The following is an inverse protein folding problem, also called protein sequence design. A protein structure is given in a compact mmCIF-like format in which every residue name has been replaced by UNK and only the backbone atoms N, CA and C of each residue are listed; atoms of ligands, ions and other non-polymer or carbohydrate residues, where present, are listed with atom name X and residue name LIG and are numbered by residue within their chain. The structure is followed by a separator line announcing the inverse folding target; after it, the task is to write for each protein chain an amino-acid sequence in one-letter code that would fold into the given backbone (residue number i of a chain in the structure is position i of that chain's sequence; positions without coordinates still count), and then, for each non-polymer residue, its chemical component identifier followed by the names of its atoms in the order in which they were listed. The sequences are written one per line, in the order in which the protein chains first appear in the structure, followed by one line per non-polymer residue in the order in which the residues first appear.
data_IF_739883897833
#
_entry.id   IF_739883897833
#
_cell.length_a   1.000
_cell.length_b   1.000
_cell.length_c   1.000
_cell.angle_alpha   90.00
_cell.angle_beta   90.00
_cell.angle_gamma   90.00
#
_symmetry.space_group_name_H-M   'P 1'
#
loop_
_entity.id
_entity.type
_entity.pdbx_description
1 polymer ?
#
# COMPACT_ATOMS: atom_id res chain seq x y z
N UNK A 1 34.07 -38.10 10.53
CA UNK A 1 32.57 -38.01 10.40
C UNK A 1 32.34 -36.23 10.90
N UNK A 2 32.57 -35.30 10.64
CA UNK A 2 32.35 -34.16 10.45
C UNK A 2 31.18 -32.98 9.24
N UNK A 3 31.00 -34.19 8.05
CA UNK A 3 29.90 -33.52 7.00
C UNK A 3 28.90 -33.72 7.36
N UNK A 4 27.77 -34.35 8.17
CA UNK A 4 26.61 -34.12 8.55
C UNK A 4 25.88 -32.91 9.76
N UNK A 5 27.59 -32.49 10.37
CA UNK A 5 26.78 -31.41 11.42
C UNK A 5 26.55 -30.11 10.43
N UNK A 6 27.40 -29.51 10.02
CA UNK A 6 27.47 -28.56 8.65
C UNK A 6 25.82 -28.17 7.68
N UNK A 7 25.40 -29.33 7.10
CA UNK A 7 23.88 -29.74 6.29
C UNK A 7 22.73 -28.98 7.36
N UNK A 8 23.21 -29.81 8.37
CA UNK A 8 21.77 -29.24 9.59
C UNK A 8 21.80 -27.74 10.14
N UNK A 9 23.00 -27.40 9.90
CA UNK A 9 22.55 -26.00 10.44
C UNK A 9 22.49 -25.15 9.32
N UNK A 10 23.09 -25.19 7.75
CA UNK A 10 22.22 -24.20 7.11
C UNK A 10 20.84 -24.72 6.40
N UNK A 11 20.26 -26.02 7.04
CA UNK A 11 18.98 -26.14 6.62
C UNK A 11 17.98 -25.38 7.81
N UNK A 12 18.41 -24.87 9.05
CA UNK A 12 18.41 -23.96 9.53
C UNK A 12 17.78 -22.40 9.81
N UNK A 13 18.77 -21.81 8.69
CA UNK A 13 18.96 -20.33 8.28
C UNK A 13 17.97 -20.01 7.27
N UNK A 14 17.41 -21.08 6.54
CA UNK A 14 16.47 -20.80 5.89
C UNK A 14 15.02 -20.82 5.95
N UNK A 15 14.54 -20.89 7.02
CA UNK A 15 12.99 -21.01 7.60
C UNK A 15 12.98 -18.86 7.08
N UNK A 16 13.32 -18.55 5.95
CA UNK A 16 12.44 -17.50 5.33
C UNK A 16 11.37 -16.87 5.94
N UNK A 17 11.52 -16.34 7.12
CA UNK A 17 10.15 -15.93 7.54
C UNK A 17 9.87 -14.84 6.22
N UNK A 18 8.99 -15.36 5.45
CA UNK A 18 7.98 -14.80 4.96
C UNK A 18 7.09 -14.49 5.48
N UNK A 19 7.53 -13.19 6.24
CA UNK A 19 6.33 -12.00 6.88
C UNK A 19 5.22 -11.91 6.22
N UNK A 20 4.15 -12.28 6.08
CA UNK A 20 2.67 -11.80 5.25
C UNK A 20 2.65 -10.24 5.75
N UNK A 21 2.88 -9.34 4.80
CA UNK A 21 1.67 -8.14 5.32
C UNK A 21 0.79 -8.24 4.12
N UNK A 22 -0.66 -7.81 4.91
CA UNK A 22 -1.82 -7.97 4.09
C UNK A 22 -2.36 -6.34 3.75
N UNK A 23 -3.11 -6.21 3.07
CA UNK A 23 -3.39 -4.83 3.03
C UNK A 23 -4.85 -4.86 2.33
N UNK A 24 -5.88 -3.97 2.82
CA UNK A 24 -6.96 -4.25 2.21
C UNK A 24 -7.14 -2.45 1.96
N UNK A 25 -8.05 -2.26 1.29
CA UNK A 25 -8.94 -1.08 1.21
C UNK A 25 -10.14 -0.71 0.70
N UNK A 26 -10.93 0.01 1.23
CA UNK A 26 -12.53 -0.07 1.36
C UNK A 26 -12.41 1.76 1.44
N UNK A 27 -13.96 1.86 0.48
CA UNK A 27 -14.37 3.21 0.16
C UNK A 27 -15.50 3.56 0.83
N UNK A 28 -15.65 4.18 1.66
CA UNK A 28 -17.22 4.70 1.86
C UNK A 28 -17.69 6.04 2.16
N UNK A 29 -18.70 6.95 1.99
CA UNK A 29 -19.60 6.26 0.89
C UNK A 29 -18.89 5.87 -0.23
N UNK A 30 -20.20 4.96 -0.99
CA UNK A 30 -19.74 4.99 -2.75
C UNK A 30 -19.43 6.61 -3.56
N UNK A 31 -18.38 6.52 -3.83
CA UNK A 31 -18.26 7.46 -4.41
C UNK A 31 -18.94 8.30 -5.39
N UNK A 32 -19.01 9.37 -5.16
CA UNK A 32 -20.04 10.66 -6.36
C UNK A 32 -18.51 11.47 -6.57
N UNK A 33 -19.26 12.01 -7.89
CA UNK A 33 -18.00 12.89 -8.96
C UNK A 33 -18.09 14.01 -7.93
N UNK A 34 -16.55 14.74 -7.70
CA UNK A 34 -16.77 15.75 -6.74
C UNK A 34 -17.07 15.99 -5.32
N UNK A 35 -17.70 15.11 -5.22
CA UNK A 35 -17.63 14.16 -3.57
C UNK A 35 -16.38 13.75 -2.87
N UNK A 36 -16.22 14.13 -1.75
CA UNK A 36 -15.29 13.85 -1.01
C UNK A 36 -15.59 12.71 0.54
N UNK A 37 -14.70 11.71 0.11
CA UNK A 37 -15.13 10.37 0.46
C UNK A 37 -13.89 9.85 0.99
N UNK A 38 -13.82 8.71 2.19
CA UNK A 38 -12.95 8.21 2.83
C UNK A 38 -12.30 6.77 1.99
N UNK A 39 -11.36 6.76 2.19
CA UNK A 39 -10.52 5.45 1.73
C UNK A 39 -10.22 4.64 3.17
N UNK A 40 -10.39 4.07 3.83
CA UNK A 40 -10.23 3.17 4.90
C UNK A 40 -9.14 1.93 4.04
N UNK A 41 -7.50 1.78 4.72
CA UNK A 41 -6.80 0.84 4.47
C UNK A 41 -6.70 0.40 5.65
N UNK A 42 -6.79 -1.08 5.49
CA UNK A 42 -6.37 -1.86 6.38
C UNK A 42 -4.98 -2.59 6.46
N UNK A 43 -4.41 -2.93 6.98
CA UNK A 43 -3.14 -3.79 7.17
C UNK A 43 -2.90 -4.16 8.36
N UNK A 44 -2.64 -5.59 8.00
CA UNK A 44 -2.50 -6.51 9.11
C UNK A 44 -1.16 -7.53 8.43
N UNK A 45 0.28 -7.18 9.64
CA UNK A 45 1.25 -8.12 9.41
C UNK A 45 1.01 -9.24 10.43
N UNK A 46 1.27 -10.50 9.71
CA UNK A 46 1.31 -11.12 11.11
C UNK A 46 2.66 -12.05 11.66
N UNK A 47 3.93 -11.60 11.44
CA UNK A 47 4.78 -11.29 12.08
C UNK A 47 5.88 -10.79 12.60
N UNK A 48 5.87 -9.16 11.72
CA UNK A 48 6.65 -8.26 11.93
C UNK A 48 6.01 -7.24 12.63
N UNK A 49 6.96 -6.90 13.56
CA UNK A 49 6.45 -5.51 14.22
C UNK A 49 7.78 -4.59 14.18
N UNK A 50 7.42 -3.66 13.78
CA UNK A 50 8.80 -2.80 13.18
C UNK A 50 8.51 -1.33 12.19
N UNK A 51 9.00 -0.83 12.25
CA UNK A 51 8.55 0.66 10.89
C UNK A 51 8.58 -0.02 9.71
N UNK A 52 7.24 0.41 8.78
CA UNK A 52 6.85 0.37 8.19
C UNK A 52 6.17 1.33 7.02
N UNK A 53 6.04 0.93 5.77
CA UNK A 53 5.69 2.05 4.59
C UNK A 53 4.38 2.05 4.42
N UNK A 54 3.64 2.65 3.61
CA UNK A 54 2.03 2.15 3.25
C UNK A 54 2.27 2.87 2.07
N UNK A 55 1.77 2.86 0.29
CA UNK A 55 1.68 3.48 -0.37
C UNK A 55 0.39 3.61 -1.22
N UNK A 56 -0.01 4.74 -1.70
CA UNK A 56 -1.08 4.50 -2.28
C UNK A 56 -0.57 5.71 -3.97
N UNK A 57 -1.47 4.68 -5.22
CA UNK A 57 -0.82 5.59 -6.47
C UNK A 57 -2.38 5.48 -6.49
N UNK A 58 -2.28 6.72 -7.59
CA UNK A 58 -3.74 6.94 -7.68
C UNK A 58 -3.75 7.41 -9.36
N UNK A 59 -4.66 6.97 -10.18
CA UNK A 59 -5.03 7.99 -11.02
C UNK A 59 -5.44 9.29 -11.67
N UNK A 60 -4.71 10.32 -12.45
CA UNK A 60 -5.41 11.92 -12.40
C UNK A 60 -6.44 11.74 -12.33
N UNK A 61 -7.55 10.88 -12.05
CA UNK A 61 -9.11 10.86 -12.27
C UNK A 61 -9.20 11.50 -10.68
N UNK A 62 -8.42 11.06 -9.94
CA UNK A 62 -8.12 10.83 -8.04
C UNK A 62 -7.26 11.77 -7.45
N UNK A 63 -8.17 13.17 -7.07
CA UNK A 63 -7.15 13.71 -5.62
C UNK A 63 -7.13 13.09 -4.24
N UNK A 64 -5.76 13.55 -4.26
CA UNK A 64 -5.69 13.12 -2.58
C UNK A 64 -6.56 14.56 -2.00
N UNK A 65 -6.65 14.52 -0.95
CA UNK A 65 -7.45 15.32 -0.27
C UNK A 65 -6.89 16.13 1.09
N UNK A 66 -6.93 15.01 1.95
CA UNK A 66 -5.81 15.01 3.25
C UNK A 66 -6.12 13.82 4.18
N UNK A 67 -4.75 13.52 4.93
CA UNK A 67 -4.53 11.96 5.56
C UNK A 67 -4.04 12.56 7.14
N UNK A 68 -4.14 11.36 7.78
CA UNK A 68 -3.74 11.73 9.16
C UNK A 68 -1.80 11.90 9.30
N UNK A 69 -1.61 12.49 10.30
CA UNK A 69 0.24 12.48 10.43
C UNK A 69 0.81 11.54 10.33
N UNK A 70 1.50 11.60 9.00
CA UNK A 70 2.10 10.30 8.67
C UNK A 70 2.46 9.93 7.13
N UNK A 71 1.46 10.50 6.53
CA UNK A 71 1.50 10.83 4.92
C UNK A 71 2.14 11.94 4.13
N UNK A 72 2.74 11.86 3.31
CA UNK A 72 3.59 12.28 2.46
C UNK A 72 3.46 11.90 1.20
N UNK A 73 2.85 13.26 0.05
CA UNK A 73 3.81 13.40 -1.29
C UNK A 73 4.92 12.93 -1.64
N UNK A 74 5.06 11.88 -2.28
CA UNK A 74 6.16 11.44 -2.94
C UNK A 74 5.85 11.65 -4.67
N UNK A 75 7.23 12.07 -5.49
CA UNK A 75 7.31 11.98 -6.54
C UNK A 75 7.98 10.63 -7.43
N UNK A 76 7.78 9.78 -7.98
CA UNK A 76 8.59 8.69 -8.63
C UNK A 76 8.40 9.35 -10.21
N UNK A 77 9.90 9.39 -10.58
CA UNK A 77 10.10 9.26 -12.26
C UNK A 77 10.48 7.89 -12.41
N UNK A 78 9.51 7.55 -13.84
CA UNK A 78 9.84 6.75 -14.34
C UNK A 78 10.45 6.66 -15.74
N UNK A 79 11.10 6.17 -15.84
CA UNK A 79 11.73 6.40 -17.59
C UNK A 79 11.37 5.05 -18.56
N UNK A 80 9.95 5.85 -19.10
CA UNK A 80 9.58 4.93 -20.16
C UNK A 80 10.25 4.61 -21.45
N UNK A 81 9.96 3.87 -22.98
CA UNK A 81 10.55 3.77 -23.82
C UNK A 81 9.65 5.03 -24.66
N UNK A 82 8.98 5.39 -23.76
CA UNK A 82 8.38 6.79 -24.73
C UNK A 82 8.41 8.44 -23.93
N UNK A 83 9.49 8.33 -23.18
CA UNK A 83 9.66 9.24 -21.99
C UNK A 83 9.51 9.26 -20.65
N UNK A 84 10.24 10.15 -20.02
CA UNK A 84 9.96 9.99 -18.36
C UNK A 84 8.69 10.59 -17.82
N UNK A 85 7.74 9.42 -17.17
CA UNK A 85 6.38 9.53 -16.16
C UNK A 85 6.79 9.88 -14.88
N UNK A 86 6.16 10.83 -14.93
CA UNK A 86 6.22 11.79 -13.18
C UNK A 86 4.89 10.78 -12.76
N UNK A 87 4.85 9.71 -11.54
CA UNK A 87 3.71 9.66 -10.79
C UNK A 87 3.71 10.07 -9.80
N UNK A 88 2.72 10.73 -8.87
CA UNK A 88 2.30 10.94 -7.65
C UNK A 88 2.12 9.62 -6.63
N UNK A 89 2.31 9.65 -5.85
CA UNK A 89 2.65 8.78 -4.73
C UNK A 89 2.19 8.96 -3.09
N UNK A 90 1.35 8.89 -2.63
CA UNK A 90 1.35 9.05 -0.80
C UNK A 90 2.09 7.54 -0.36
N UNK A 91 2.61 8.73 0.82
CA UNK A 91 3.34 7.73 1.66
C UNK A 91 3.46 7.71 2.88
N UNK A 92 2.44 7.00 3.45
CA UNK A 92 2.64 7.16 5.14
C UNK A 92 3.38 6.29 5.83
N UNK A 93 4.23 6.71 6.35
CA UNK A 93 5.27 5.81 7.40
C UNK A 93 4.87 6.30 9.01
N UNK A 94 5.41 4.70 9.88
CA UNK A 94 4.91 4.30 10.86
C UNK A 94 5.23 3.64 11.37
N UNK A 95 4.93 2.86 13.01
CA UNK A 95 5.02 1.72 13.36
C UNK A 95 3.78 0.74 12.77
N UNK A 96 4.06 -0.23 12.36
CA UNK A 96 3.35 -1.80 12.50
C UNK A 96 3.56 -2.38 13.11
N UNK A 97 2.23 -2.92 13.92
CA UNK A 97 2.42 -3.82 15.16
C UNK A 97 1.84 -5.23 14.77
N UNK A 98 2.78 -6.67 15.28
CA UNK A 98 2.10 -8.07 14.55
C UNK A 98 0.85 -8.31 15.43
N UNK A 99 0.14 -8.91 13.94
CA UNK A 99 -1.40 -9.52 14.62
C UNK A 99 -1.99 -8.50 15.25
N UNK A 100 -1.97 -7.12 14.68
CA UNK A 100 -2.71 -6.43 15.07
C UNK A 100 -3.36 -5.27 13.88
N UNK A 101 -4.69 -5.31 13.48
CA UNK A 101 -5.32 -5.04 12.32
C UNK A 101 -5.10 -3.62 12.96
N UNK A 102 -4.58 -1.94 11.46
CA UNK A 102 -3.80 -1.21 11.68
C UNK A 102 -4.81 -0.36 10.71
N UNK A 103 -5.53 0.66 11.09
CA UNK A 103 -6.25 1.67 9.75
C UNK A 103 -5.61 2.94 9.44
N UNK A 104 -5.65 3.27 8.70
CA UNK A 104 -4.98 4.05 7.78
C UNK A 104 -6.16 5.11 7.15
N UNK A 105 -6.79 6.40 7.31
CA UNK A 105 -8.05 6.76 6.89
C UNK A 105 -7.39 7.91 5.90
N UNK A 106 -7.56 8.32 4.85
CA UNK A 106 -7.73 9.34 3.38
C UNK A 106 -8.67 9.72 3.43
N UNK A 107 -8.76 11.14 2.81
CA UNK A 107 -10.16 11.93 1.85
C UNK A 107 -9.32 11.87 0.80
N UNK A 108 -10.30 11.20 -0.39
CA UNK A 108 -10.04 11.39 -1.45
C UNK A 108 -11.55 12.23 -2.22
N UNK A 109 -10.75 12.05 -3.52
CA UNK A 109 -12.27 13.18 -4.63
C UNK A 109 -11.65 12.83 -5.76
N UNK A 110 -13.24 11.90 -6.41
CA UNK A 110 -13.07 11.45 -7.61
C UNK A 110 -13.72 12.30 -8.92
N UNK A 111 -12.62 12.95 -9.52
CA UNK A 111 -12.92 14.02 -10.75
C UNK A 111 -13.58 14.30 -11.90
N UNK A 112 -13.63 12.65 -12.47
CA UNK A 112 -14.33 12.64 -13.26
C UNK A 112 -14.85 11.45 -13.42
N UNK A 113 -15.83 10.87 -13.89
CA UNK A 113 -16.59 9.81 -14.59
C UNK A 113 -15.53 8.71 -15.13
N UNK A 114 -16.21 6.98 -14.67
CA UNK A 114 -15.13 6.43 -15.67
C UNK A 114 -15.31 5.09 -14.81
N UNK A 115 -13.89 4.37 -14.87
CA UNK A 115 -13.43 3.28 -14.34
C UNK A 115 -12.05 4.20 -13.59
N UNK A 116 -11.46 3.83 -12.36
CA UNK A 116 -10.05 4.16 -11.74
C UNK A 116 -9.82 3.33 -10.83
N UNK A 117 -8.22 3.49 -10.56
CA UNK A 117 -8.00 2.20 -9.74
C UNK A 117 -7.08 3.24 -8.78
N UNK A 118 -6.93 2.44 -7.95
CA UNK A 118 -6.35 3.16 -6.83
C UNK A 118 -5.29 1.61 -6.18
N UNK A 119 -4.04 1.92 -6.65
CA UNK A 119 -2.81 0.89 -5.96
C UNK A 119 -2.63 1.32 -4.38
N UNK A 120 -3.03 -0.37 -4.29
CA UNK A 120 -2.00 -0.01 -2.36
C UNK A 120 -0.86 -0.45 -2.20
N UNK A 121 -0.17 -0.55 -1.57
CA UNK A 121 1.48 -1.23 -1.46
C UNK A 121 2.10 -1.09 -0.10
N UNK A 122 2.08 -2.04 0.86
CA UNK A 122 3.08 -2.51 2.05
C UNK A 122 4.24 -3.02 2.09
N UNK A 123 5.51 -2.73 1.92
CA UNK A 123 6.17 -3.56 2.08
C UNK A 123 6.69 -4.05 0.30
N UNK A 124 6.62 -4.58 -0.08
CA UNK A 124 6.31 -6.08 -0.86
C UNK A 124 5.26 -6.62 -1.83
N UNK A 125 4.40 -6.29 -0.63
CA UNK A 125 2.62 -6.34 -0.57
C UNK A 125 2.05 -5.26 -1.68
N UNK A 126 1.30 -5.78 -2.80
CA UNK A 126 0.58 -5.01 -3.39
C UNK A 126 -0.81 -5.32 -3.17
N UNK A 127 -2.09 -4.45 -3.03
CA UNK A 127 -3.22 -4.35 -2.69
C UNK A 127 -3.97 -3.28 -4.15
N UNK A 128 -4.91 -4.28 -5.00
CA UNK A 128 -5.67 -3.56 -6.06
C UNK A 128 -7.28 -2.84 -5.74
N UNK A 129 -7.49 -1.83 -5.59
CA UNK A 129 -8.86 -1.44 -5.36
C UNK A 129 -9.17 -0.58 -6.77
N UNK A 130 -10.30 -1.51 -7.89
CA UNK A 130 -11.02 -1.07 -8.68
C UNK A 130 -12.67 -0.48 -8.30
N UNK A 131 -13.02 0.44 -9.13
CA UNK A 131 -14.47 0.90 -8.92
C UNK A 131 -15.17 1.87 -10.20
N UNK A 132 -16.06 1.68 -10.49
CA UNK A 132 -16.68 2.39 -11.93
C UNK A 132 -17.84 3.18 -11.27
N UNK A 133 -17.79 4.35 -11.78
CA UNK A 133 -18.25 5.10 -11.79
C UNK A 133 -19.21 6.01 -12.95
N UNK A 134 -20.19 5.61 -12.83
CA UNK A 134 -21.45 6.43 -13.85
C UNK A 134 -21.63 7.62 -13.75
#
# INVERSE_FOLDING_TARGET
MILGFFCLLTLLLTACLTSTIDIKGEIEPEPIVGEIVTLRIEVVSEKFSGDGEISIQMNDEINFVAGGPGWQKTLVTHETSTGAQTLEIFVWRGHIEANEPQIQEVSICVTQPGEWVIFLSAGVFIGLLTKHLT
#
